data_IF_590916978650
#
_entry.id   IF_590916978650
#
_cell.length_a   1.000
_cell.length_b   1.000
_cell.length_c   1.000
_cell.angle_alpha   90.00
_cell.angle_beta   90.00
_cell.angle_gamma   90.00
#
_symmetry.space_group_name_H-M   'P 1'
#
loop_
_entity.id
_entity.type
_entity.pdbx_description
1 polymer ?
#
# COMPACT_ATOMS: atom_id res chain seq x y z
N UNK A 1 17.14 -26.57 -16.49
CA UNK A 1 18.03 -26.26 -15.17
C UNK A 1 16.69 -25.66 -14.49
N UNK A 2 17.21 -26.45 -13.22
CA UNK A 2 15.43 -26.13 -12.12
C UNK A 2 16.11 -24.48 -11.73
N UNK A 3 15.25 -23.82 -11.83
CA UNK A 3 15.02 -23.05 -11.13
C UNK A 3 14.80 -22.54 -9.56
N UNK A 4 15.18 -22.30 -8.95
CA UNK A 4 14.98 -22.25 -7.58
C UNK A 4 13.93 -21.10 -7.44
N UNK A 5 12.38 -21.01 -7.31
CA UNK A 5 11.61 -20.04 -7.35
C UNK A 5 11.11 -19.57 -5.73
N UNK A 6 11.84 -18.07 -5.64
CA UNK A 6 11.44 -17.91 -4.32
C UNK A 6 10.33 -16.76 -4.50
N UNK A 7 9.20 -17.01 -3.71
CA UNK A 7 7.79 -16.56 -3.75
C UNK A 7 7.92 -16.07 -1.95
N UNK A 8 7.95 -14.58 -2.27
CA UNK A 8 7.54 -13.64 -0.72
C UNK A 8 5.80 -13.47 -0.84
N UNK A 9 5.32 -14.20 -0.05
CA UNK A 9 3.42 -14.40 0.22
C UNK A 9 2.78 -13.25 0.89
N UNK A 10 3.98 -12.45 1.60
CA UNK A 10 3.19 -11.20 2.88
C UNK A 10 4.29 -10.36 2.24
N UNK A 11 3.84 -9.38 1.32
CA UNK A 11 4.17 -8.12 1.27
C UNK A 11 2.75 -7.07 1.21
N UNK A 12 2.75 -5.78 1.49
CA UNK A 12 2.33 -5.03 1.69
C UNK A 12 2.29 -3.49 0.89
N UNK A 13 1.44 -2.63 0.48
CA UNK A 13 1.78 -1.82 -0.75
C UNK A 13 0.41 -0.75 -0.09
N UNK A 14 0.69 0.21 -0.67
CA UNK A 14 -0.32 1.50 -0.68
C UNK A 14 -0.46 2.65 -1.51
N UNK A 15 -1.08 3.29 -2.00
CA UNK A 15 -0.88 3.73 -2.78
C UNK A 15 -0.16 4.91 -2.72
N UNK A 16 0.77 5.88 -3.28
CA UNK A 16 1.62 7.05 -2.88
C UNK A 16 0.16 7.88 -2.86
N UNK A 17 -0.66 8.52 -3.36
CA UNK A 17 -1.45 9.74 -3.56
C UNK A 17 -2.58 8.94 -2.64
N UNK A 18 -3.29 9.02 -1.92
CA UNK A 18 -4.06 8.66 -0.55
C UNK A 18 -5.33 9.56 -0.52
N UNK A 19 -6.34 9.66 -0.74
CA UNK A 19 -7.46 10.10 -0.72
C UNK A 19 -7.42 10.86 0.87
N UNK A 20 -7.84 12.02 1.19
CA UNK A 20 -8.21 12.59 2.23
C UNK A 20 -9.26 11.80 2.66
N UNK A 21 -9.93 10.75 3.13
CA UNK A 21 -11.23 10.51 3.30
C UNK A 21 -11.72 10.89 5.06
N UNK A 22 -10.69 11.01 5.78
CA UNK A 22 -11.14 11.65 7.21
C UNK A 22 -11.40 13.17 7.02
N UNK A 23 -11.28 13.95 5.81
CA UNK A 23 -11.68 15.44 5.56
C UNK A 23 -13.21 15.06 4.98
N UNK A 24 -13.33 14.48 4.14
CA UNK A 24 -13.84 14.07 3.57
C UNK A 24 -15.69 13.56 4.63
N UNK A 25 -15.42 12.83 4.58
CA UNK A 25 -16.14 12.07 5.47
C UNK A 25 -16.57 12.81 6.97
N UNK A 26 -15.65 13.85 7.73
CA UNK A 26 -15.55 14.39 9.00
C UNK A 26 -15.28 13.19 9.98
N UNK A 27 -14.37 12.02 9.62
CA UNK A 27 -13.43 11.19 10.47
C UNK A 27 -12.72 11.17 10.57
N UNK A 28 -12.21 10.98 11.61
CA UNK A 28 -10.46 11.43 12.01
C UNK A 28 -9.96 10.21 11.89
N UNK A 29 -10.45 8.63 12.41
CA UNK A 29 -10.14 7.70 12.21
C UNK A 29 -9.56 6.87 10.49
N UNK A 30 -10.37 7.52 9.65
CA UNK A 30 -9.79 7.40 8.39
C UNK A 30 -8.00 7.70 8.25
N UNK A 31 -6.94 6.91 7.92
CA UNK A 31 -5.68 7.16 7.93
C UNK A 31 -5.58 8.54 6.75
N UNK A 32 -4.54 9.58 6.94
CA UNK A 32 -4.24 9.98 5.91
C UNK A 32 -2.59 9.75 5.79
N UNK A 33 -2.07 10.48 4.76
CA UNK A 33 -0.48 10.02 4.66
C UNK A 33 -0.05 11.40 4.41
N UNK A 34 1.17 11.79 4.87
CA UNK A 34 1.43 13.19 4.58
C UNK A 34 2.75 12.80 4.20
N UNK A 35 3.10 13.64 3.16
CA UNK A 35 4.46 13.91 2.40
C UNK A 35 5.14 15.03 2.40
N UNK A 36 5.80 14.99 3.09
CA UNK A 36 6.57 16.38 3.30
C UNK A 36 8.01 16.50 4.08
N UNK A 37 8.91 16.98 3.63
CA UNK A 37 10.37 17.20 3.68
C UNK A 37 11.13 15.64 3.37
N UNK A 38 10.63 15.32 2.17
CA UNK A 38 10.96 14.14 1.88
C UNK A 38 11.10 12.94 2.72
N UNK A 39 10.33 13.04 3.89
CA UNK A 39 9.27 11.79 4.72
C UNK A 39 7.78 11.63 4.28
N UNK A 40 7.70 10.57 4.58
CA UNK A 40 6.22 9.66 4.53
C UNK A 40 5.53 9.51 5.60
N UNK A 41 4.34 9.85 6.03
CA UNK A 41 4.01 9.75 7.51
C UNK A 41 2.38 8.93 7.29
N UNK A 42 2.50 8.34 8.08
CA UNK A 42 0.84 7.63 8.19
C UNK A 42 0.33 8.23 9.48
N UNK A 43 -1.13 8.90 9.33
CA UNK A 43 -2.13 9.45 10.59
C UNK A 43 -2.86 8.68 10.93
N UNK A 44 -3.04 8.29 11.48
CA UNK A 44 -4.65 8.04 12.18
C UNK A 44 -5.28 8.79 13.48
N UNK A 45 -6.29 8.98 13.76
CA UNK A 45 -7.08 10.00 14.46
C UNK A 45 -6.07 10.99 14.92
N UNK A 46 -5.76 11.77 13.99
CA UNK A 46 -4.88 12.88 14.48
C UNK A 46 -3.60 12.61 14.73
N UNK A 47 -3.27 11.51 14.98
CA UNK A 47 -1.70 11.08 15.94
C UNK A 47 -0.65 10.31 14.44
N UNK A 48 0.29 10.74 14.88
CA UNK A 48 1.14 9.37 14.29
C UNK A 48 1.63 8.09 13.83
N UNK A 49 1.12 7.49 13.37
CA UNK A 49 0.73 6.18 12.99
C UNK A 49 2.78 5.48 12.70
N UNK A 50 2.80 5.42 11.79
CA UNK A 50 3.93 5.04 11.21
C UNK A 50 4.92 6.10 10.11
N UNK A 51 5.50 5.60 10.00
CA UNK A 51 7.18 6.51 9.16
C UNK A 51 6.98 5.40 7.75
N UNK A 52 6.96 5.73 6.17
CA UNK A 52 6.76 4.68 5.47
C UNK A 52 8.18 5.33 4.37
N UNK A 53 8.73 3.92 3.13
CA UNK A 53 9.62 4.78 2.68
C UNK A 53 9.01 4.31 1.15
N UNK A 54 9.46 4.71 0.09
CA UNK A 54 8.95 5.00 -1.21
C UNK A 54 8.55 3.87 -1.91
N UNK A 55 9.17 3.04 -1.38
CA UNK A 55 9.08 1.26 -1.95
C UNK A 55 7.79 0.72 -1.11
N UNK A 56 6.97 1.00 -0.06
CA UNK A 56 5.61 0.57 -0.11
C UNK A 56 4.51 1.16 -1.32
N UNK A 57 5.10 2.18 -2.07
CA UNK A 57 4.35 2.39 -3.36
C UNK A 57 4.62 2.50 -4.52
N UNK A 58 6.63 2.42 -4.56
CA UNK A 58 6.96 2.02 -6.04
C UNK A 58 7.14 0.88 -6.40
N UNK A 59 6.85 0.17 -7.22
CA UNK A 59 6.97 -1.11 -7.28
C UNK A 59 8.45 -1.61 -7.64
N UNK A 60 8.51 -0.49 -8.83
CA UNK A 60 10.05 -0.84 -9.39
C UNK A 60 11.36 -1.15 -7.94
N UNK A 61 11.20 -0.23 -7.00
CA UNK A 61 11.91 -0.09 -5.83
C UNK A 61 11.91 -1.76 -4.97
N UNK A 62 10.41 -2.26 -5.40
CA UNK A 62 10.52 -3.19 -4.40
C UNK A 62 10.79 -4.48 -5.42
N UNK A 63 11.16 -4.44 -6.53
CA UNK A 63 11.47 -5.46 -7.32
C UNK A 63 13.03 -5.48 -7.22
N UNK A 64 13.36 -4.14 -7.57
CA UNK A 64 15.30 -4.27 -7.64
C UNK A 64 16.04 -4.72 -6.10
N UNK A 65 15.25 -4.03 -5.03
CA UNK A 65 15.13 -4.85 -3.65
C UNK A 65 15.26 -6.33 -3.22
N UNK A 66 13.91 -6.66 -3.83
CA UNK A 66 14.21 -8.35 -3.92
C UNK A 66 14.61 -9.17 -4.95
N UNK A 67 15.37 -8.60 -5.76
CA UNK A 67 16.48 -9.13 -6.90
C UNK A 67 17.39 -9.54 -6.00
N UNK A 68 18.20 -8.29 -5.28
CA UNK A 68 19.33 -9.10 -4.18
C UNK A 68 19.20 -9.55 -3.55
N UNK A 69 17.99 -10.15 -3.48
CA UNK A 69 17.88 -11.86 -2.27
C UNK A 69 17.24 -12.93 -3.45
N UNK A 70 17.44 -12.77 -4.69
CA UNK A 70 16.76 -13.63 -5.75
C UNK A 70 15.12 -14.60 -5.96
N UNK A 71 14.45 -13.19 -4.85
CA UNK A 71 13.08 -13.29 -4.58
C UNK A 71 12.42 -12.84 -6.30
N UNK A 72 11.54 -13.67 -6.73
CA UNK A 72 11.24 -13.72 -8.02
C UNK A 72 10.19 -12.89 -8.35
N UNK A 73 9.15 -13.31 -7.20
CA UNK A 73 7.50 -12.89 -7.04
C UNK A 73 7.27 -12.63 -5.57
N UNK A 74 6.01 -11.95 -5.30
CA UNK A 74 5.42 -10.94 -4.66
C UNK A 74 4.60 -11.05 -4.84
N UNK A 75 3.67 -11.78 -3.52
CA UNK A 75 2.19 -11.50 -3.77
C UNK A 75 1.91 -10.26 -2.78
N UNK A 76 1.06 -9.36 -3.16
CA UNK A 76 0.87 -8.23 -2.67
C UNK A 76 -0.58 -8.33 -2.11
N UNK A 77 -0.35 -7.20 -1.04
CA UNK A 77 -1.61 -6.83 -0.39
C UNK A 77 -1.82 -5.36 0.33
N UNK A 78 -2.89 -4.92 0.68
CA UNK A 78 -2.89 -3.54 1.15
C UNK A 78 -2.44 -3.76 2.40
N UNK A 79 -1.20 -2.15 3.05
CA UNK A 79 -1.33 -2.38 4.38
C UNK A 79 -2.49 -2.34 5.40
N UNK A 80 -2.64 -3.18 6.17
CA UNK A 80 -3.72 -3.35 7.06
C UNK A 80 -4.77 -2.16 7.87
N UNK A 81 -3.95 -1.38 8.32
CA UNK A 81 -4.29 -0.12 9.01
C UNK A 81 -5.12 0.59 7.78
N UNK A 82 -4.60 0.04 6.31
CA UNK A 82 -6.01 0.79 5.60
C UNK A 82 -7.52 0.08 5.32
N UNK A 83 -7.51 -0.62 5.86
CA UNK A 83 -8.55 -1.69 5.68
C UNK A 83 -9.95 -1.35 6.24
N UNK A 84 -10.04 -0.58 7.28
CA UNK A 84 -10.89 0.48 7.74
C UNK A 84 -12.48 -0.34 8.39
N UNK A 85 -12.40 -1.75 8.59
CA UNK A 85 -13.88 -2.71 8.76
C UNK A 85 -14.42 -2.40 9.34
N UNK A 86 -14.23 -1.23 10.26
CA UNK A 86 -15.56 0.17 11.30
C UNK A 86 -16.06 0.87 10.64
N UNK A 87 -15.89 1.22 8.85
CA UNK A 87 -16.60 2.39 8.29
C UNK A 87 -17.58 1.96 7.82
N UNK A 88 -18.50 2.78 7.37
CA UNK A 88 -20.08 2.41 7.16
C UNK A 88 -19.67 2.05 5.58
N UNK A 89 -20.57 1.22 5.48
CA UNK A 89 -20.51 0.07 4.03
C UNK A 89 -20.01 1.44 2.70
N UNK A 90 -20.49 2.36 2.52
CA UNK A 90 -20.58 3.17 1.26
C UNK A 90 -18.83 3.98 1.39
N UNK A 91 -18.57 3.83 2.26
CA UNK A 91 -17.60 4.69 2.24
C UNK A 91 -16.11 3.69 2.59
N UNK A 92 -16.71 2.25 3.02
CA UNK A 92 -15.15 1.62 3.42
C UNK A 92 -15.22 0.59 1.59
N UNK A 93 -16.44 1.13 0.82
CA UNK A 93 -16.63 0.01 -0.78
C UNK A 93 -15.33 1.82 -1.33
N UNK A 94 -15.84 3.32 -1.09
CA UNK A 94 -15.03 3.68 -2.15
C UNK A 94 -13.16 3.37 -1.47
N UNK A 95 -12.78 3.40 -0.25
CA UNK A 95 -11.81 3.02 -0.06
C UNK A 95 -11.06 2.01 -0.53
N UNK A 96 -11.60 0.74 -0.39
CA UNK A 96 -11.48 -0.83 -1.09
C UNK A 96 -11.54 -0.43 -2.57
N UNK A 97 -12.18 0.40 -3.38
CA UNK A 97 -11.64 0.30 -4.51
C UNK A 97 -10.91 0.72 -4.81
N UNK A 98 -10.39 2.02 -4.19
CA UNK A 98 -8.71 2.54 -4.31
C UNK A 98 -7.93 1.26 -4.18
N UNK A 99 -7.68 1.42 -2.68
CA UNK A 99 -7.04 0.00 -2.69
C UNK A 99 -6.91 -1.14 -3.07
N UNK A 100 -7.98 -1.65 -4.44
CA UNK A 100 -7.76 -2.94 -5.13
C UNK A 100 -7.39 -2.77 -6.71
N UNK A 101 -7.89 -1.27 -6.92
CA UNK A 101 -7.26 -0.78 -8.17
C UNK A 101 -5.95 -0.39 -8.58
N UNK A 102 -5.35 0.08 -6.98
CA UNK A 102 -4.04 0.42 -7.24
C UNK A 102 -3.02 -1.22 -7.03
N UNK A 103 -3.69 -2.33 -6.52
CA UNK A 103 -2.85 -3.38 -6.62
C UNK A 103 -3.16 -3.96 -7.54
N UNK A 104 -3.88 -3.68 -8.16
CA UNK A 104 -4.31 -4.45 -9.80
C UNK A 104 -3.58 -3.52 -10.71
N UNK A 105 -3.31 -2.62 -10.73
CA UNK A 105 -2.59 -1.44 -11.52
C UNK A 105 -0.78 -2.16 -11.44
N UNK A 106 -0.32 -2.20 -10.26
CA UNK A 106 0.66 -2.69 -10.14
C UNK A 106 1.24 -3.99 -10.91
N UNK A 107 0.29 -4.99 -10.45
CA UNK A 107 0.11 -5.97 -11.15
C UNK A 107 -0.10 -6.59 -12.61
N UNK A 108 -0.77 -5.40 -13.06
CA UNK A 108 -0.65 -5.10 -14.52
C UNK A 108 0.47 -4.70 -15.09
N UNK A 109 1.57 -3.77 -14.70
CA UNK A 109 2.69 -3.26 -15.13
C UNK A 109 3.57 -3.71 -14.90
N UNK A 110 3.85 -4.70 -14.16
CA UNK A 110 4.48 -5.58 -13.39
C UNK A 110 4.17 -7.19 -13.72
N UNK A 111 3.69 -7.67 -14.82
CA UNK A 111 2.70 -9.26 -14.68
C UNK A 111 3.96 -10.06 -14.69
N UNK A 112 5.09 -10.30 -14.71
CA UNK A 112 6.13 -11.30 -14.30
C UNK A 112 7.00 -11.68 -12.92
N UNK A 113 6.70 -9.96 -12.18
CA UNK A 113 7.18 -10.08 -10.83
C UNK A 113 5.92 -9.86 -10.08
#
# INVERSE_FOLDING_TARGET
MPVNLKIDTHAHVLPRDWPDLATRYHDPRFPTIEHRDGRHRIYKDGQFFREIQPRTWDAQLRIDDYARFDVSVQVISTVPVMFCYWAPGDQALELHKVLNEHSAQVCQEHPTN
#
